data_IF_461819858993
#
_entry.id   IF_461819858993
#
_cell.length_a   1.000
_cell.length_b   1.000
_cell.length_c   1.000
_cell.angle_alpha   90.00
_cell.angle_beta   90.00
_cell.angle_gamma   90.00
#
_symmetry.space_group_name_H-M   'P 1'
#
loop_
_entity.id
_entity.type
_entity.pdbx_description
1 polymer ?
#
# COMPACT_ATOMS: atom_id res chain seq x y z
N UNK A 1 17.61 16.91 -3.26
CA UNK A 1 18.01 16.52 -2.01
C UNK A 1 16.68 14.90 -1.81
N UNK A 2 17.66 13.58 -2.31
CA UNK A 2 16.82 12.54 -2.57
C UNK A 2 17.10 11.75 -1.60
N UNK A 3 18.02 12.19 -0.35
CA UNK A 3 17.91 11.67 1.14
C UNK A 3 16.84 11.27 1.96
N UNK A 4 16.01 11.75 1.72
CA UNK A 4 14.60 12.07 2.80
C UNK A 4 13.83 10.66 2.30
N UNK A 5 13.47 10.82 1.11
CA UNK A 5 12.76 9.53 -0.05
C UNK A 5 12.59 8.12 0.79
N UNK A 6 14.27 7.32 0.75
CA UNK A 6 14.23 5.83 1.24
C UNK A 6 14.01 5.72 2.55
N UNK A 7 14.31 6.85 3.47
CA UNK A 7 14.20 6.35 5.32
C UNK A 7 13.01 5.38 5.25
N UNK A 8 11.80 5.73 4.97
CA UNK A 8 10.37 4.89 5.18
C UNK A 8 10.48 3.57 5.43
N UNK A 9 11.34 2.46 4.48
CA UNK A 9 10.64 1.15 4.36
C UNK A 9 12.12 0.82 5.06
N UNK A 10 12.83 0.73 5.21
CA UNK A 10 13.85 0.34 6.13
C UNK A 10 13.69 0.34 7.99
N UNK A 11 13.00 1.49 7.88
CA UNK A 11 12.55 1.95 9.31
C UNK A 11 11.91 1.58 9.98
N UNK A 12 10.81 1.22 9.09
CA UNK A 12 8.93 0.42 9.68
C UNK A 12 9.17 -1.05 9.40
N UNK A 13 10.48 -1.76 8.76
CA UNK A 13 10.53 -3.07 8.61
C UNK A 13 11.54 -3.53 10.16
N UNK A 14 12.54 -2.40 10.48
CA UNK A 14 13.33 -2.06 11.73
C UNK A 14 12.15 -2.23 12.98
N UNK A 15 11.83 -1.39 12.87
CA UNK A 15 10.48 -1.31 13.90
C UNK A 15 9.55 -2.60 14.46
N UNK A 16 9.14 -2.86 13.37
CA UNK A 16 8.38 -4.17 13.51
C UNK A 16 9.07 -5.04 14.09
N UNK A 17 10.46 -5.26 13.42
CA UNK A 17 11.59 -6.54 14.05
C UNK A 17 11.48 -5.85 16.15
N UNK A 18 12.15 -4.98 16.09
CA UNK A 18 12.25 -4.23 17.40
C UNK A 18 10.45 -4.69 18.31
N UNK A 19 9.53 -4.37 17.83
CA UNK A 19 8.49 -4.68 18.40
C UNK A 19 8.49 -6.03 18.81
N UNK A 20 8.71 -7.02 18.03
CA UNK A 20 8.37 -8.52 18.49
C UNK A 20 9.70 -8.87 19.10
N UNK A 21 10.50 -8.51 19.26
CA UNK A 21 12.17 -8.58 20.54
C UNK A 21 11.26 -8.29 21.81
N UNK A 22 10.92 -7.44 21.42
CA UNK A 22 10.24 -6.38 23.02
C UNK A 22 9.21 -7.63 23.50
N UNK A 23 8.66 -7.85 22.28
CA UNK A 23 7.27 -8.94 22.80
C UNK A 23 8.01 -10.59 23.35
N UNK A 24 8.77 -10.87 22.85
CA UNK A 24 9.31 -12.12 23.05
C UNK A 24 10.10 -12.13 24.50
N UNK A 25 10.32 -10.28 24.88
CA UNK A 25 11.29 -10.08 25.99
C UNK A 25 10.08 -9.87 27.17
N UNK A 26 8.96 -10.61 26.70
CA UNK A 26 7.96 -9.95 27.34
C UNK A 26 7.45 -8.87 27.88
N UNK A 27 7.46 -7.41 27.35
CA UNK A 27 7.92 -6.06 27.68
C UNK A 27 6.72 -5.95 26.42
N UNK A 28 5.20 -5.64 27.01
CA UNK A 28 4.44 -5.22 26.20
C UNK A 28 4.64 -3.60 26.52
N UNK A 29 4.59 -3.20 24.99
CA UNK A 29 5.40 -1.71 24.99
C UNK A 29 3.91 -1.34 23.83
N UNK A 30 3.34 0.05 24.13
CA UNK A 30 2.50 0.79 23.22
C UNK A 30 2.83 1.46 21.84
N UNK A 31 2.38 1.22 20.81
CA UNK A 31 3.05 2.27 19.49
C UNK A 31 3.25 3.38 19.84
N UNK A 32 2.72 3.82 21.18
CA UNK A 32 2.83 5.32 21.44
C UNK A 32 4.72 5.26 21.77
N UNK A 33 4.76 4.65 22.44
CA UNK A 33 6.10 4.49 22.89
C UNK A 33 7.41 3.83 22.12
N UNK A 34 6.80 2.77 21.53
CA UNK A 34 7.99 2.35 20.54
C UNK A 34 8.60 3.04 19.35
N UNK A 35 7.44 4.05 18.88
CA UNK A 35 7.52 5.07 17.69
C UNK A 35 8.83 6.09 18.28
N UNK A 36 9.04 6.70 19.21
CA UNK A 36 9.98 7.16 19.55
C UNK A 36 11.27 6.49 19.75
N UNK A 37 11.46 5.30 20.72
CA UNK A 37 12.50 4.42 20.88
C UNK A 37 13.15 3.93 19.87
N UNK A 38 12.14 3.35 18.84
CA UNK A 38 12.44 2.98 17.71
C UNK A 38 13.48 3.88 16.89
N UNK A 39 12.98 5.24 16.98
CA UNK A 39 13.77 6.25 16.63
C UNK A 39 14.87 6.84 16.81
N UNK A 40 14.76 6.73 18.25
CA UNK A 40 16.45 6.44 18.97
C UNK A 40 17.24 5.96 18.49
N UNK A 41 16.89 4.58 18.81
CA UNK A 41 17.79 3.24 17.94
C UNK A 41 18.31 3.59 16.89
N UNK A 42 17.15 3.38 15.64
CA UNK A 42 17.50 3.96 14.36
C UNK A 42 18.40 5.13 14.35
N UNK A 43 18.35 5.87 14.83
CA UNK A 43 19.45 7.40 14.57
C UNK A 43 20.83 6.40 14.89
N UNK A 44 21.02 6.08 16.17
CA UNK A 44 22.33 5.93 16.32
C UNK A 44 22.42 4.15 16.29
N UNK A 45 21.91 3.42 15.29
CA UNK A 45 22.19 2.06 14.48
C UNK A 45 23.41 2.63 13.54
N UNK A 46 24.45 1.72 13.17
CA UNK A 46 25.28 1.36 12.21
C UNK A 46 25.36 1.57 10.86
N UNK A 47 25.46 2.29 10.27
CA UNK A 47 24.97 2.29 8.78
C UNK A 47 25.18 1.13 7.67
N UNK A 48 25.87 0.14 8.40
CA UNK A 48 25.76 -1.41 7.38
C UNK A 48 23.76 -2.26 7.95
N UNK A 49 23.94 -1.81 9.61
CA UNK A 49 22.60 -2.30 9.63
C UNK A 49 21.19 -1.47 9.29
N UNK A 50 21.44 -0.40 8.72
CA UNK A 50 20.41 0.58 8.09
C UNK A 50 20.37 -0.17 6.64
N UNK A 51 21.29 -0.17 6.16
CA UNK A 51 21.29 -0.67 4.82
C UNK A 51 20.70 -2.13 4.59
N UNK A 52 21.32 -2.83 5.69
CA UNK A 52 20.63 -4.46 5.67
C UNK A 52 19.13 -4.30 5.81
N UNK A 53 18.63 -3.43 6.42
CA UNK A 53 17.27 -3.00 6.82
C UNK A 53 16.34 -2.79 5.46
N UNK A 54 17.48 -1.68 4.68
CA UNK A 54 16.92 -1.71 3.47
C UNK A 54 16.79 -2.34 2.13
N UNK A 55 17.89 -3.40 2.31
CA UNK A 55 17.51 -4.40 0.91
C UNK A 55 16.76 -5.28 1.64
N UNK A 56 16.46 -5.75 3.14
CA UNK A 56 15.14 -6.31 3.41
C UNK A 56 14.08 -6.02 2.77
N UNK A 57 13.93 -4.45 3.14
CA UNK A 57 12.24 -3.86 2.45
C UNK A 57 12.10 -3.54 1.15
N UNK A 58 13.06 -3.68 0.27
CA UNK A 58 13.32 -3.74 -0.97
C UNK A 58 12.66 -5.46 -1.73
N UNK A 59 13.34 -6.13 -0.77
CA UNK A 59 13.00 -7.75 -1.09
C UNK A 59 11.77 -7.99 -1.15
N UNK A 60 10.97 -7.77 1.01
CA UNK A 60 9.83 -7.74 0.98
C UNK A 60 8.80 -7.44 -0.14
N UNK A 61 9.00 -5.82 -0.53
CA UNK A 61 8.19 -5.10 -1.68
C UNK A 61 8.18 -5.99 -3.10
N UNK A 62 9.56 -6.43 -3.58
CA UNK A 62 9.43 -6.82 -4.56
C UNK A 62 8.52 -8.51 -4.76
N UNK A 63 9.22 -9.13 -3.59
CA UNK A 63 7.98 -10.77 -3.15
C UNK A 63 6.08 -10.36 -3.03
N UNK A 64 6.13 -9.25 -2.41
CA UNK A 64 4.85 -8.70 -2.73
C UNK A 64 4.32 -7.91 -3.85
N UNK A 65 5.17 -7.41 -4.91
CA UNK A 65 4.54 -7.94 -5.89
C UNK A 65 4.45 -8.01 -6.88
N UNK A 66 5.30 -9.38 -6.94
CA UNK A 66 5.17 -10.68 -7.71
C UNK A 66 3.56 -10.94 -7.72
N UNK A 67 3.61 -11.21 -6.17
CA UNK A 67 2.32 -12.05 -5.83
C UNK A 67 1.18 -11.38 -6.10
N UNK A 68 1.44 -9.92 -6.39
CA UNK A 68 0.08 -9.11 -6.68
C UNK A 68 0.00 -9.31 -8.16
N UNK A 69 1.04 -8.89 -8.72
CA UNK A 69 1.24 -8.94 -10.22
C UNK A 69 0.56 -10.80 -10.73
N UNK A 70 1.23 -12.18 -10.32
CA UNK A 70 0.49 -13.24 -10.48
C UNK A 70 -0.89 -13.36 -9.96
N UNK A 71 -1.43 -12.94 -9.01
CA UNK A 71 -2.99 -13.04 -8.86
C UNK A 71 -3.67 -12.00 -9.90
N UNK A 72 -2.82 -10.69 -10.42
CA UNK A 72 -3.43 -10.01 -11.53
C UNK A 72 -3.84 -10.95 -12.69
N UNK A 73 -2.34 -11.45 -13.20
CA UNK A 73 -2.43 -12.08 -14.57
C UNK A 73 -3.57 -13.43 -14.41
N UNK A 74 -3.91 -13.97 -13.01
CA UNK A 74 -4.64 -15.40 -13.16
C UNK A 74 -5.76 -14.99 -12.94
N UNK A 75 -6.24 -13.43 -12.06
CA UNK A 75 -7.52 -13.11 -12.31
C UNK A 75 -8.12 -12.59 -13.34
N UNK A 76 -7.49 -12.14 -14.55
CA UNK A 76 -8.15 -11.32 -15.60
C UNK A 76 -8.95 -12.46 -16.41
N UNK A 77 -10.35 -12.35 -16.06
CA UNK A 77 -11.04 -12.60 -16.78
C UNK A 77 -11.23 -11.22 -17.76
N UNK A 78 -11.29 -11.35 -19.01
CA UNK A 78 -11.97 -10.49 -19.81
C UNK A 78 -13.22 -9.28 -19.48
N UNK A 79 -13.42 -9.01 -18.05
CA UNK A 79 -14.70 -8.33 -18.08
C UNK A 79 -15.43 -6.99 -17.58
N UNK A 80 -13.92 -6.30 -16.89
CA UNK A 80 -14.00 -4.89 -17.09
C UNK A 80 -13.84 -3.79 -18.23
N UNK A 81 -14.83 -3.70 -19.15
CA UNK A 81 -15.13 -2.63 -20.56
C UNK A 81 -14.11 -1.57 -19.72
N UNK A 82 -13.47 -0.97 -20.90
CA UNK A 82 -12.62 0.52 -20.42
C UNK A 82 -14.26 1.58 -20.76
N UNK A 83 -15.50 1.10 -21.40
CA UNK A 83 -16.53 1.97 -21.26
C UNK A 83 -17.12 1.97 -19.87
N UNK A 84 -17.28 1.27 -18.75
CA UNK A 84 -17.55 0.96 -17.65
C UNK A 84 -16.79 1.92 -16.60
N UNK A 85 -15.34 2.17 -16.75
CA UNK A 85 -14.49 2.79 -16.12
C UNK A 85 -14.36 4.33 -16.52
N UNK A 86 -14.77 4.04 -17.94
CA UNK A 86 -15.53 5.85 -18.17
C UNK A 86 -16.46 6.75 -17.74
N UNK A 87 -17.48 5.86 -17.72
CA UNK A 87 -18.65 6.27 -16.53
C UNK A 87 -19.24 6.69 -15.28
N UNK A 88 -17.72 5.94 -14.37
CA UNK A 88 -17.53 6.31 -13.36
C UNK A 88 -16.60 7.54 -12.49
N UNK A 89 -16.19 7.41 -13.82
CA UNK A 89 -15.65 9.32 -13.77
C UNK A 89 -16.36 10.42 -13.80
N UNK A 90 -17.28 10.50 -14.55
CA UNK A 90 -17.87 11.59 -15.42
C UNK A 90 -18.77 12.19 -14.85
N UNK A 91 -19.24 11.98 -13.27
CA UNK A 91 -19.89 12.69 -12.47
C UNK A 91 -19.73 13.06 -11.11
N UNK A 92 -19.62 14.40 -11.35
CA UNK A 92 -19.51 15.28 -10.02
C UNK A 92 -17.84 15.46 -9.01
N UNK A 93 -17.64 16.38 -9.49
CA UNK A 93 -17.07 17.45 -8.36
C UNK A 93 -16.33 17.05 -7.06
N UNK A 94 -16.20 16.00 -7.17
CA UNK A 94 -15.10 15.63 -6.07
C UNK A 94 -13.87 15.05 -6.95
N UNK A 95 -12.97 14.82 -5.66
CA UNK A 95 -11.67 14.14 -6.21
C UNK A 95 -11.88 12.91 -7.36
N UNK A 96 -11.43 12.89 -8.13
CA UNK A 96 -12.07 11.77 -9.19
C UNK A 96 -11.67 10.43 -8.66
N UNK A 97 -10.50 9.95 -7.94
CA UNK A 97 -10.00 8.89 -7.56
C UNK A 97 -10.95 8.38 -6.64
N UNK A 98 -11.51 9.37 -5.51
CA UNK A 98 -12.75 9.24 -4.16
C UNK A 98 -13.81 8.55 -4.85
N UNK A 99 -14.29 9.45 -6.07
CA UNK A 99 -15.62 8.83 -6.56
C UNK A 99 -15.35 7.40 -7.41
N UNK A 100 -14.31 7.38 -7.89
CA UNK A 100 -13.95 6.09 -8.84
C UNK A 100 -14.15 5.03 -7.66
N UNK A 101 -13.33 5.14 -6.41
CA UNK A 101 -13.03 3.94 -5.21
C UNK A 101 -14.59 3.75 -4.85
N UNK A 102 -15.60 4.85 -4.93
CA UNK A 102 -16.91 4.72 -4.28
C UNK A 102 -17.37 3.96 -5.38
N UNK A 103 -17.55 4.14 -6.21
CA UNK A 103 -18.64 3.13 -7.44
C UNK A 103 -17.99 1.68 -7.48
N UNK A 104 -16.80 1.98 -7.97
CA UNK A 104 -15.75 0.31 -7.61
C UNK A 104 -16.06 0.02 -6.54
N UNK A 105 -16.48 -0.11 -5.45
CA UNK A 105 -16.49 -1.17 -3.84
C UNK A 105 -18.48 -1.37 -4.39
N UNK A 106 -19.35 0.10 -4.54
CA UNK A 106 -20.88 -0.43 -5.02
C UNK A 106 -20.72 -1.87 -6.07
N UNK A 107 -19.97 -1.45 -7.18
CA UNK A 107 -20.25 -2.26 -8.55
C UNK A 107 -19.64 -4.04 -7.66
N UNK A 108 -18.46 -3.50 -6.91
CA UNK A 108 -17.88 -5.19 -6.34
C UNK A 108 -19.24 -6.13 -5.32
N UNK A 109 -19.10 -5.01 -5.22
CA UNK A 109 -20.53 -5.53 -3.20
C UNK A 109 -21.93 -6.15 -4.36
N UNK A 110 -21.90 -5.23 -5.60
CA UNK A 110 -23.33 -5.83 -6.38
C UNK A 110 -22.98 -7.36 -7.16
N UNK A 111 -21.87 -7.65 -7.54
CA UNK A 111 -20.78 -8.83 -8.23
C UNK A 111 -20.70 -9.94 -6.69
N UNK A 112 -21.20 -9.36 -5.94
CA UNK A 112 -21.02 -10.29 -4.30
C UNK A 112 -20.12 -10.51 -3.82
N UNK A 113 -18.96 -9.42 -3.88
CA UNK A 113 -18.01 -9.11 -3.67
C UNK A 113 -17.27 -8.57 -2.34
N UNK A 114 -17.51 -8.97 -0.72
CA UNK A 114 -17.27 -8.02 -0.01
C UNK A 114 -16.17 -8.04 0.23
N UNK A 115 -14.97 -7.35 -0.13
CA UNK A 115 -13.73 -6.59 0.00
C UNK A 115 -13.88 -5.89 1.67
N UNK A 116 -13.04 -5.77 2.21
CA UNK A 116 -12.45 -4.72 3.52
C UNK A 116 -12.02 -3.64 2.85
N UNK A 117 -12.10 -2.08 3.14
CA UNK A 117 -12.23 -0.70 3.29
C UNK A 117 -10.89 -1.06 2.59
N UNK A 118 -9.38 -1.49 3.06
CA UNK A 118 -8.21 -1.48 2.97
C UNK A 118 -7.92 -2.35 1.65
N UNK A 119 -8.32 -3.42 1.36
CA UNK A 119 -8.50 -4.01 -0.24
C UNK A 119 -8.76 -3.49 -1.22
N UNK A 120 -10.21 -2.95 -1.03
CA UNK A 120 -10.90 -1.83 -1.82
C UNK A 120 -9.92 -0.90 -2.44
N UNK A 121 -9.15 0.08 -0.96
CA UNK A 121 -8.59 1.20 -1.53
C UNK A 121 -7.25 0.74 -2.43
N UNK A 122 -6.61 -0.47 -2.16
CA UNK A 122 -5.50 -0.91 -2.84
C UNK A 122 -6.05 -1.07 -4.35
N UNK A 123 -7.37 -1.89 -4.01
CA UNK A 123 -7.51 -1.83 -5.86
C UNK A 123 -7.77 -1.05 -6.72
N UNK A 124 -8.42 0.01 -5.82
CA UNK A 124 -9.11 1.45 -6.57
C UNK A 124 -7.84 1.85 -6.80
N UNK A 125 -6.62 2.07 -6.47
CA UNK A 125 -5.13 3.16 -6.59
C UNK A 125 -4.70 2.45 -7.46
N UNK A 126 -4.54 0.78 -7.62
CA UNK A 126 -4.02 0.13 -8.95
C UNK A 126 -4.94 0.43 -9.88
N UNK A 127 -5.93 0.11 -10.33
CA UNK A 127 -6.71 0.38 -11.48
C UNK A 127 -6.88 2.21 -11.72
N UNK A 128 -7.05 3.13 -10.83
CA UNK A 128 -7.04 4.34 -10.89
C UNK A 128 -5.23 4.67 -11.99
N UNK A 129 -4.24 3.74 -11.08
CA UNK A 129 -2.63 4.27 -11.49
C UNK A 129 -2.63 3.61 -13.01
N UNK A 130 -3.47 3.09 -13.17
CA UNK A 130 -3.46 2.41 -14.83
C UNK A 130 -4.22 3.04 -16.12
N UNK A 131 -5.54 4.28 -15.59
CA UNK A 131 -5.88 4.58 -16.05
C UNK A 131 -4.93 6.08 -16.88
N UNK A 132 -5.75 6.11 -18.56
CA UNK A 132 -5.48 6.61 -18.60
C UNK A 132 -5.60 8.78 -18.06
N UNK A 133 -4.36 9.40 -19.05
CA UNK A 133 -4.97 10.74 -18.18
C UNK A 133 -6.16 11.42 -18.96
N UNK A 134 -6.77 11.20 -20.03
CA UNK A 134 -7.56 11.07 -20.32
C UNK A 134 -8.89 10.95 -19.71
N UNK A 135 -9.01 9.92 -18.50
CA UNK A 135 -10.10 9.39 -17.67
C UNK A 135 -9.93 10.23 -16.52
N UNK A 136 -8.47 10.81 -16.06
CA UNK A 136 -8.43 11.37 -15.15
C UNK A 136 -8.49 13.04 -15.22
N UNK A 137 -8.28 13.68 -16.54
CA UNK A 137 -8.73 15.17 -17.05
C UNK A 137 -10.49 15.74 -17.33
N UNK A 138 -11.51 14.53 -16.72
CA UNK A 138 -12.44 15.33 -16.47
C UNK A 138 -13.27 14.94 -14.87
#
# INVERSE_FOLDING_TARGET
DMSKMNKGNGFMVYRKTLNKHLEILGERITMQQLSPLAGSLWCSEPEQVKNYYKELSEKIKKVHNDRVENYIKNNRNENMSRKTIKEMTTKNGGNAFIIYRKQLNEYLRSLGYNYSMQEHSKIASYLWSIQSKEVKSH
#
